data_IF_844443629757
#
_entry.id   IF_844443629757
#
_cell.length_a   1.000
_cell.length_b   1.000
_cell.length_c   1.000
_cell.angle_alpha   90.00
_cell.angle_beta   90.00
_cell.angle_gamma   90.00
#
_symmetry.space_group_name_H-M   'P 1'
#
loop_
_entity.id
_entity.type
_entity.pdbx_description
1 polymer ?
#
# COMPACT_ATOMS: atom_id res chain seq x y z
N UNK A 1 -2.53 4.34 13.37
CA UNK A 1 -2.84 3.51 12.39
C UNK A 1 -3.64 3.37 11.56
N UNK A 2 -3.85 3.97 10.02
CA UNK A 2 -4.39 3.83 9.43
C UNK A 2 -4.24 3.37 7.78
N UNK A 3 -4.17 1.80 7.62
CA UNK A 3 -4.41 1.12 6.45
C UNK A 3 -5.55 1.24 5.89
N UNK A 4 -5.57 2.06 4.79
CA UNK A 4 -6.90 2.18 4.32
C UNK A 4 -7.43 0.53 3.60
N UNK A 5 -6.85 -0.33 3.06
CA UNK A 5 -7.46 -1.51 2.58
C UNK A 5 -6.39 -2.50 3.09
N UNK A 6 -6.75 -3.93 3.54
CA UNK A 6 -6.19 -4.82 3.99
C UNK A 6 -6.94 -6.12 3.69
N UNK A 7 -5.79 -6.90 3.06
CA UNK A 7 -5.96 -8.05 2.71
C UNK A 7 -5.34 -9.43 3.59
N UNK A 8 -5.59 -9.81 4.56
CA UNK A 8 -4.66 -10.58 5.55
C UNK A 8 -4.44 -12.25 4.89
N UNK A 9 -5.49 -12.65 3.92
CA UNK A 9 -5.45 -13.64 3.06
C UNK A 9 -3.96 -13.87 2.51
N UNK A 10 -3.91 -12.64 1.34
CA UNK A 10 -2.65 -12.30 0.86
C UNK A 10 -1.30 -12.28 1.56
N UNK A 11 -1.82 -11.21 2.17
CA UNK A 11 -1.12 -10.26 3.28
C UNK A 11 -0.19 -9.31 2.32
N UNK A 12 -1.69 -8.45 1.86
CA UNK A 12 -1.07 -7.57 1.34
C UNK A 12 -1.86 -5.81 1.93
N UNK A 13 -1.53 -5.01 1.95
CA UNK A 13 -1.56 -3.78 2.65
C UNK A 13 -1.69 -2.25 1.21
N UNK A 14 -2.82 -1.93 1.71
CA UNK A 14 -2.58 -0.55 0.98
C UNK A 14 -2.95 0.63 1.65
N UNK A 15 -2.01 1.36 1.04
CA UNK A 15 -2.25 3.22 1.66
C UNK A 15 -2.21 3.69 0.43
N UNK A 16 -3.43 4.79 0.49
CA UNK A 16 -3.63 6.35 -0.33
C UNK A 16 -3.23 7.02 0.64
N UNK A 17 -2.15 8.33 0.15
CA UNK A 17 -2.01 8.81 0.18
C UNK A 17 -2.14 10.18 -0.66
N UNK A 18 -2.67 11.53 0.04
CA UNK A 18 -2.74 12.83 -0.93
C UNK A 18 -1.63 13.47 -0.98
N UNK A 19 -1.64 14.38 -1.62
CA UNK A 19 -0.11 14.55 -2.44
C UNK A 19 0.21 16.04 -1.25
N UNK A 20 -0.35 16.12 -0.09
CA UNK A 20 -0.19 16.98 0.85
C UNK A 20 0.49 16.16 2.25
N UNK A 21 0.74 14.96 1.90
CA UNK A 21 1.51 13.95 2.84
C UNK A 21 3.05 14.06 3.04
N UNK A 22 3.58 14.87 1.96
CA UNK A 22 4.94 14.98 1.72
C UNK A 22 5.73 15.63 2.94
N UNK A 23 5.00 16.15 4.00
CA UNK A 23 5.58 16.38 5.21
C UNK A 23 6.66 15.67 6.10
N UNK A 24 8.19 16.02 6.12
CA UNK A 24 9.11 15.13 6.70
C UNK A 24 8.96 14.47 7.81
N UNK A 25 7.95 14.90 8.72
CA UNK A 25 7.62 14.01 10.10
C UNK A 25 6.11 12.97 9.81
N UNK A 26 5.58 13.06 8.81
CA UNK A 26 5.01 12.47 8.08
C UNK A 26 5.55 10.48 7.94
N UNK A 27 6.70 10.81 6.74
CA UNK A 27 7.67 9.93 6.02
C UNK A 27 8.74 9.01 7.27
N UNK A 28 8.51 9.88 8.60
CA UNK A 28 9.35 9.08 9.22
C UNK A 28 8.27 7.95 10.24
N UNK A 29 7.38 8.27 10.17
CA UNK A 29 6.05 7.25 11.02
C UNK A 29 5.69 6.68 9.92
N UNK A 30 5.72 6.34 8.81
CA UNK A 30 5.63 6.16 7.55
C UNK A 30 6.54 4.79 7.83
N UNK A 31 7.79 4.83 7.46
CA UNK A 31 8.87 4.26 7.17
C UNK A 31 8.79 2.85 8.60
N UNK A 32 8.52 3.44 10.02
CA UNK A 32 8.50 2.28 11.01
C UNK A 32 7.38 1.84 10.73
N UNK A 33 6.07 1.90 10.12
CA UNK A 33 5.13 1.26 10.08
C UNK A 33 5.24 0.23 8.54
N UNK A 34 5.56 0.70 8.03
CA UNK A 34 5.78 -0.06 6.68
C UNK A 34 6.92 -1.19 7.08
N UNK A 35 7.85 -0.91 7.91
CA UNK A 35 9.06 -2.29 7.91
C UNK A 35 8.11 -2.97 9.58
N UNK A 36 7.30 -2.41 10.33
CA UNK A 36 6.29 -3.49 10.78
C UNK A 36 5.70 -4.22 10.59
N UNK A 37 4.67 -3.65 8.74
CA UNK A 37 4.19 -4.66 8.29
C UNK A 37 5.00 -5.93 7.68
N UNK A 38 5.86 -5.60 7.03
CA UNK A 38 7.13 -6.23 6.14
C UNK A 38 7.45 -7.25 7.43
N UNK A 39 7.71 -6.95 8.24
CA UNK A 39 8.31 -8.11 9.47
C UNK A 39 7.26 -8.89 9.76
N UNK A 40 6.00 -8.75 9.60
CA UNK A 40 4.67 -9.12 9.64
C UNK A 40 4.41 -10.42 8.45
N UNK A 41 5.23 -9.85 7.44
CA UNK A 41 5.24 -11.04 5.93
C UNK A 41 4.30 -9.89 5.26
N UNK A 42 3.55 -8.69 5.39
CA UNK A 42 2.86 -7.78 4.42
C UNK A 42 3.24 -7.42 3.20
N UNK A 43 2.81 -7.34 2.10
CA UNK A 43 3.14 -6.61 0.78
C UNK A 43 2.46 -5.27 1.01
N UNK A 44 3.16 -4.33 1.45
CA UNK A 44 2.65 -3.14 1.24
C UNK A 44 2.62 -2.31 -0.36
N UNK A 45 1.54 -1.71 -0.75
CA UNK A 45 0.96 -0.96 -2.10
C UNK A 45 0.66 0.32 -1.30
N UNK A 46 1.09 1.41 -2.06
CA UNK A 46 0.90 3.07 -1.75
C UNK A 46 0.95 3.53 -2.94
N UNK A 47 -0.29 4.27 -3.14
CA UNK A 47 -1.15 4.52 -4.31
C UNK A 47 -1.06 6.15 -3.90
N UNK A 48 -0.92 6.95 -4.63
CA UNK A 48 -1.60 8.67 -4.88
C UNK A 48 -2.92 8.79 -4.88
N UNK A 49 -3.66 8.93 -3.80
CA UNK A 49 -5.17 9.52 -4.47
C UNK A 49 -5.68 9.57 -6.03
N UNK A 50 -4.61 11.07 -6.30
CA UNK A 50 -4.49 10.82 -7.63
C UNK A 50 -4.26 10.14 -8.83
N UNK A 51 -3.51 9.35 -8.39
CA UNK A 51 -3.52 8.46 -9.11
C UNK A 51 -4.37 6.93 -9.14
N UNK A 52 -4.99 7.21 -7.95
CA UNK A 52 -6.17 6.33 -7.68
C UNK A 52 -7.78 6.98 -8.47
N UNK A 53 -7.83 8.52 -8.39
CA UNK A 53 -8.54 8.85 -9.11
C UNK A 53 -8.65 9.25 -11.02
N UNK A 54 -7.33 9.34 -11.35
CA UNK A 54 -6.90 9.39 -12.65
C UNK A 54 -6.79 8.22 -13.46
N UNK A 55 -5.90 7.06 -13.12
CA UNK A 55 -5.23 6.05 -13.55
C UNK A 55 -5.66 4.63 -12.62
N UNK A 56 -7.41 4.42 -12.59
CA UNK A 56 -7.68 3.71 -11.64
C UNK A 56 -7.40 2.32 -12.37
N UNK A 57 -6.98 1.91 -13.68
CA UNK A 57 -7.02 0.89 -14.34
C UNK A 57 -5.42 0.45 -14.05
N UNK A 58 -4.76 1.18 -13.76
CA UNK A 58 -3.03 0.33 -13.41
C UNK A 58 -2.73 0.55 -11.94
N UNK A 59 -3.75 1.10 -11.11
CA UNK A 59 -3.65 0.89 -9.84
C UNK A 59 -4.36 -0.62 -9.56
N UNK A 60 -5.50 -0.87 -10.26
CA UNK A 60 -5.95 -1.98 -10.11
C UNK A 60 -5.42 -3.24 -11.05
N UNK A 61 -4.31 -2.97 -11.78
CA UNK A 61 -3.62 -3.83 -12.36
C UNK A 61 -2.42 -4.09 -11.43
N UNK A 62 -1.64 -3.09 -10.68
CA UNK A 62 -1.18 -3.16 -9.36
C UNK A 62 -1.19 -4.30 -8.81
N UNK A 63 -2.20 -4.01 -8.40
CA UNK A 63 -3.23 -4.87 -7.17
C UNK A 63 -3.58 -5.90 -7.94
N UNK A 64 -3.98 -6.97 -8.71
CA UNK A 64 -4.41 -7.91 -9.38
C UNK A 64 -2.98 -8.40 -9.48
N UNK A 65 -1.39 -7.85 -9.83
CA UNK A 65 -0.57 -8.69 -10.30
C UNK A 65 0.31 -9.08 -8.46
N UNK A 66 0.02 -8.01 -7.81
CA UNK A 66 0.71 -8.65 -6.28
C UNK A 66 0.17 -9.55 -5.51
N UNK A 67 -1.54 -9.38 -5.83
CA UNK A 67 -2.36 -10.52 -5.37
C UNK A 67 -1.93 -12.57 -5.93
N UNK A 68 -1.78 -11.99 -7.27
CA UNK A 68 -1.26 -13.43 -8.37
C UNK A 68 0.24 -13.58 -7.82
N UNK A 69 0.86 -12.72 -7.28
CA UNK A 69 2.58 -13.43 -6.90
C UNK A 69 2.35 -13.61 -5.44
N UNK A 70 1.36 -13.09 -4.81
CA UNK A 70 1.12 -13.91 -3.19
C UNK A 70 0.91 -15.42 -3.40
N UNK A 71 -0.46 -15.45 -4.29
CA UNK A 71 -1.20 -16.96 -4.33
C UNK A 71 -0.75 -18.19 -4.70
N UNK A 72 1.28 -17.82 -5.75
CA UNK A 72 2.12 -18.22 -6.39
C UNK A 72 3.32 -18.96 -5.02
N UNK A 73 3.19 -18.04 -3.81
CA UNK A 73 4.00 -18.69 -2.80
C UNK A 73 3.86 -19.17 -1.59
#
# INVERSE_FOLDING_TARGET
MEVDLLCTEERIAIEIDGNQHLAENAYRRDRRKDALLQENGYFVLRFLAEDVSKHLDDVLDTIIRAIAMRKRG
#
